data_IF_715238872044
#
_entry.id   IF_715238872044
#
_cell.length_a   1.000
_cell.length_b   1.000
_cell.length_c   1.000
_cell.angle_alpha   90.00
_cell.angle_beta   90.00
_cell.angle_gamma   90.00
#
_symmetry.space_group_name_H-M   'P 1'
#
loop_
_entity.id
_entity.type
_entity.pdbx_description
1 polymer ?
#
# COMPACT_ATOMS: atom_id res chain seq x y z
N UNK A 1 -12.67 0.33 -17.34
CA UNK A 1 -13.08 1.64 -16.52
C UNK A 1 -12.86 1.60 -15.16
N UNK A 2 -13.69 0.51 -14.37
CA UNK A 2 -13.42 0.21 -12.80
C UNK A 2 -12.50 0.35 -12.29
N UNK A 3 -11.07 -0.73 -12.75
CA UNK A 3 -9.77 -0.51 -12.19
C UNK A 3 -9.41 0.54 -12.09
N UNK A 4 -9.69 1.67 -13.08
CA UNK A 4 -9.00 3.13 -12.93
C UNK A 4 -9.36 4.20 -12.23
N UNK A 5 -10.58 3.60 -11.83
CA UNK A 5 -11.56 4.73 -10.87
C UNK A 5 -11.25 4.29 -9.79
N UNK A 6 -10.83 2.93 -9.46
CA UNK A 6 -10.79 2.44 -8.04
C UNK A 6 -9.23 2.67 -7.64
N UNK A 7 -8.13 2.37 -8.57
CA UNK A 7 -6.96 2.90 -8.39
C UNK A 7 -6.85 4.60 -8.29
N UNK A 8 -7.34 5.27 -8.48
CA UNK A 8 -7.79 7.02 -8.24
C UNK A 8 -8.14 7.03 -6.78
N UNK A 9 -9.17 6.06 -6.71
CA UNK A 9 -9.81 6.37 -5.30
C UNK A 9 -8.95 5.69 -4.26
N UNK A 10 -8.32 4.37 -4.36
CA UNK A 10 -7.49 4.06 -3.82
C UNK A 10 -6.20 4.92 -3.38
N UNK A 11 -6.01 5.32 -4.41
CA UNK A 11 -4.64 6.37 -4.27
C UNK A 11 -4.77 7.65 -3.27
N UNK A 12 -6.22 8.32 -3.76
CA UNK A 12 -6.38 9.43 -3.23
C UNK A 12 -6.85 8.89 -1.42
N UNK A 13 -7.02 7.75 -1.50
CA UNK A 13 -7.58 7.19 0.13
C UNK A 13 -6.10 7.12 0.97
N UNK A 14 -5.03 6.81 0.25
CA UNK A 14 -4.02 6.66 1.05
C UNK A 14 -3.41 7.91 1.15
N UNK A 15 -3.08 8.92 -0.06
CA UNK A 15 -3.14 10.37 0.59
C UNK A 15 -3.96 10.95 1.83
N UNK A 16 -5.07 10.61 1.76
CA UNK A 16 -6.00 11.39 2.99
C UNK A 16 -5.69 10.68 4.41
N UNK A 17 -5.60 9.38 4.22
CA UNK A 17 -5.25 8.56 5.93
C UNK A 17 -3.95 9.20 6.07
N UNK A 18 -3.02 9.13 5.21
CA UNK A 18 -1.67 9.50 5.34
C UNK A 18 -1.18 11.45 6.02
N UNK A 19 -2.16 12.00 5.31
CA UNK A 19 -1.81 13.63 5.42
C UNK A 19 -2.94 14.13 6.52
N UNK A 20 -4.00 13.41 7.23
CA UNK A 20 -4.95 13.24 8.12
C UNK A 20 -4.01 12.73 9.26
N UNK A 21 -3.16 12.11 9.41
CA UNK A 21 -1.63 11.65 10.26
C UNK A 21 -0.95 12.42 10.55
N UNK A 22 -0.48 13.31 9.33
CA UNK A 22 0.79 14.21 9.42
C UNK A 22 0.36 15.89 10.01
N UNK A 23 -1.06 15.78 9.46
CA UNK A 23 -1.19 17.27 10.00
C UNK A 23 -1.84 17.37 11.47
N UNK A 24 -2.16 16.09 12.09
CA UNK A 24 -2.72 15.87 13.03
C UNK A 24 -1.37 16.13 14.20
N UNK A 25 -0.58 15.92 13.95
CA UNK A 25 0.89 16.04 14.84
C UNK A 25 1.78 16.00 14.04
N UNK A 26 2.48 16.87 13.38
CA UNK A 26 3.50 16.87 12.44
C UNK A 26 5.02 17.09 12.52
N UNK A 27 4.81 16.97 13.99
CA UNK A 27 6.49 17.11 14.92
C UNK A 27 6.54 15.29 15.18
N UNK A 28 5.83 14.46 15.36
CA UNK A 28 6.11 13.49 15.85
C UNK A 28 6.51 12.25 14.71
N UNK A 29 7.69 11.49 14.98
CA UNK A 29 8.29 11.21 13.55
C UNK A 29 7.53 9.87 13.12
N UNK A 30 6.86 8.64 14.19
CA UNK A 30 6.19 8.05 13.41
C UNK A 30 4.77 8.64 12.28
N UNK A 31 4.29 9.70 12.81
CA UNK A 31 3.05 10.51 12.13
C UNK A 31 3.93 10.85 11.13
N UNK A 32 5.38 10.97 10.69
CA UNK A 32 5.96 11.50 9.37
C UNK A 32 5.87 10.53 8.36
N UNK A 33 6.72 9.22 9.00
CA UNK A 33 6.97 8.17 8.47
C UNK A 33 5.49 7.30 7.91
N UNK A 34 4.70 7.20 8.35
CA UNK A 34 3.09 7.09 8.44
C UNK A 34 2.73 7.69 7.18
N UNK A 35 3.07 9.13 6.92
CA UNK A 35 2.68 9.70 5.51
C UNK A 35 3.60 9.67 4.50
N UNK A 36 4.89 9.15 4.68
CA UNK A 36 5.53 8.48 3.97
C UNK A 36 5.31 7.49 3.10
N UNK A 37 4.61 6.34 3.86
CA UNK A 37 4.67 5.11 3.95
C UNK A 37 3.01 5.23 2.81
N UNK A 38 1.84 6.01 3.39
CA UNK A 38 0.68 5.97 2.71
C UNK A 38 1.30 6.76 1.06
N UNK A 39 1.90 8.06 1.10
CA UNK A 39 2.68 8.64 -0.08
C UNK A 39 3.08 7.68 -1.00
N UNK A 40 3.99 6.83 -0.36
CA UNK A 40 4.89 5.67 -1.75
C UNK A 40 3.40 4.73 -2.56
N UNK A 41 2.49 4.58 -0.84
CA UNK A 41 1.40 3.59 -1.62
C UNK A 41 0.59 4.95 -2.98
N UNK A 42 0.31 5.69 -2.96
CA UNK A 42 -0.82 6.42 -3.51
C UNK A 42 0.35 6.90 -4.87
N UNK A 43 1.42 7.15 -4.88
CA UNK A 43 2.28 7.32 -6.04
C UNK A 43 2.13 6.00 -7.11
N UNK A 44 2.24 5.00 -6.54
CA UNK A 44 2.38 3.94 -7.16
C UNK A 44 0.57 3.49 -7.57
N UNK A 45 -0.07 3.35 -6.94
CA UNK A 45 -1.44 3.42 -7.00
C UNK A 45 -1.88 4.74 -8.31
N UNK A 46 -1.72 5.77 -8.23
CA UNK A 46 -2.23 6.71 -9.07
C UNK A 46 -1.11 6.75 -10.60
N UNK A 47 0.20 6.39 -9.89
CA UNK A 47 0.91 5.93 -11.31
C UNK A 47 0.00 4.88 -12.35
N UNK A 48 -0.19 3.56 -11.75
CA UNK A 48 -0.90 2.63 -12.52
C UNK A 48 -2.31 2.98 -13.42
N UNK A 49 -3.02 4.30 -12.57
CA UNK A 49 -4.63 4.86 -12.86
C UNK A 49 -3.59 5.60 -13.88
N UNK A 50 -2.93 5.99 -13.70
CA UNK A 50 -2.58 7.59 -14.77
C UNK A 50 -1.91 6.50 -16.38
N UNK A 51 -1.45 5.38 -15.86
CA UNK A 51 -0.70 4.45 -17.18
C UNK A 51 -2.30 4.21 -17.65
N UNK A 52 -2.94 3.07 -17.03
CA UNK A 52 -4.06 3.28 -17.89
C UNK A 52 -5.01 4.27 -18.23
N UNK A 53 -5.18 5.31 -18.21
CA UNK A 53 -6.16 6.46 -19.11
C UNK A 53 -4.69 6.97 -20.06
N UNK A 54 -3.97 6.36 -20.62
CA UNK A 54 -3.01 6.72 -22.11
C UNK A 54 -2.44 7.76 -21.62
N UNK A 55 -2.28 7.94 -20.63
CA UNK A 55 -0.88 9.20 -19.97
C UNK A 55 0.19 8.99 -20.66
N UNK A 56 1.44 9.43 -19.92
CA UNK A 56 2.84 9.55 -20.37
C UNK A 56 3.43 7.88 -19.84
N UNK A 57 3.46 6.45 -20.44
CA UNK A 57 3.76 5.41 -19.82
C UNK A 57 5.23 5.21 -18.96
N UNK A 58 5.63 6.00 -19.89
CA UNK A 58 7.40 5.55 -19.13
C UNK A 58 7.79 6.75 -17.76
N UNK A 59 6.89 8.08 -17.84
CA UNK A 59 6.99 8.77 -16.62
C UNK A 59 6.16 8.39 -15.12
N UNK A 60 5.30 7.58 -15.67
CA UNK A 60 4.19 7.10 -14.28
C UNK A 60 4.47 5.82 -14.56
N UNK A 61 5.69 5.06 -14.48
CA UNK A 61 6.29 4.11 -14.50
C UNK A 61 7.15 4.36 -13.37
N UNK A 62 7.94 5.59 -14.39
CA UNK A 62 9.10 5.71 -13.38
C UNK A 62 8.56 6.51 -11.88
N UNK A 63 7.67 7.03 -11.80
CA UNK A 63 6.93 7.44 -10.60
C UNK A 63 6.12 6.33 -9.67
N UNK A 64 5.86 4.94 -10.25
CA UNK A 64 4.94 3.99 -9.62
C UNK A 64 6.33 3.38 -8.65
N UNK A 65 7.55 3.29 -9.64
CA UNK A 65 8.70 2.53 -8.95
C UNK A 65 9.38 3.82 -8.04
N UNK A 66 9.64 5.33 -8.12
CA UNK A 66 9.94 5.93 -6.98
C UNK A 66 8.90 5.69 -5.64
N UNK A 67 7.40 5.82 -6.11
CA UNK A 67 6.78 5.45 -4.90
C UNK A 67 7.00 3.94 -4.45
N UNK A 68 7.41 3.00 -5.05
CA UNK A 68 7.52 1.84 -4.50
C UNK A 68 8.52 1.90 -3.66
N UNK A 69 10.29 2.91 -4.18
CA UNK A 69 11.09 2.80 -3.20
C UNK A 69 10.54 3.88 -1.98
N UNK A 70 9.95 4.81 -1.90
CA UNK A 70 9.57 4.86 -0.74
C UNK A 70 8.85 4.76 0.26
N UNK A 71 7.88 3.75 -0.55
CA UNK A 71 6.86 2.71 0.60
C UNK A 71 8.17 1.67 1.04
N UNK A 72 9.00 1.03 0.66
CA UNK A 72 9.85 0.29 1.11
C UNK A 72 10.63 0.92 2.07
N UNK A 73 11.61 1.95 2.20
CA UNK A 73 12.10 2.79 2.80
C UNK A 73 11.23 3.15 4.14
N UNK A 74 9.89 3.43 4.16
CA UNK A 74 9.35 3.94 4.65
C UNK A 74 8.82 3.51 6.06
N UNK A 75 8.51 2.01 5.18
CA UNK A 75 7.91 0.51 6.09
C UNK A 75 8.77 -0.31 7.26
N UNK A 76 9.86 -0.26 6.53
CA UNK A 76 11.50 -0.44 7.68
C UNK A 76 11.68 0.15 8.06
N UNK A 77 11.46 1.78 8.36
CA UNK A 77 11.72 2.70 9.72
C UNK A 77 10.37 2.99 9.97
N UNK A 78 9.23 2.24 9.33
CA UNK A 78 7.78 2.71 10.66
C UNK A 78 7.97 1.36 11.51
N UNK A 79 8.33 0.31 11.16
CA UNK A 79 8.82 -0.99 11.78
C UNK A 79 9.89 -0.90 13.03
N UNK A 80 10.93 0.51 12.41
CA UNK A 80 11.60 0.45 14.21
C UNK A 80 11.21 1.12 14.64
N UNK A 81 10.14 2.57 14.38
CA UNK A 81 9.78 3.49 15.19
C UNK A 81 8.53 2.60 16.10
N UNK A 82 7.71 1.83 15.69
CA UNK A 82 6.35 1.30 16.36
C UNK A 82 6.60 0.78 17.54
N UNK A 83 6.40 1.59 18.64
CA UNK A 83 6.32 1.15 20.08
C UNK A 83 7.82 1.24 20.59
N UNK A 84 8.73 1.56 19.96
CA UNK A 84 9.87 2.17 20.56
C UNK A 84 9.91 4.02 20.51
N UNK A 85 10.59 4.26 21.94
CA UNK A 85 10.71 5.49 22.13
C UNK A 85 11.98 5.82 21.20
N UNK A 86 11.95 7.25 20.94
CA UNK A 86 12.82 7.81 19.32
C UNK A 86 14.00 7.36 20.05
N UNK A 87 14.36 7.94 21.03
CA UNK A 87 15.83 8.13 22.31
C UNK A 87 16.58 6.57 21.97
N UNK A 88 15.94 5.10 22.07
CA UNK A 88 16.31 3.93 21.82
C UNK A 88 17.07 3.89 20.30
N UNK A 89 16.48 4.24 19.47
CA UNK A 89 17.15 4.42 17.56
C UNK A 89 18.55 4.72 17.63
N UNK A 90 19.16 3.18 17.45
CA UNK A 90 20.53 4.33 16.64
C UNK A 90 20.25 4.77 15.41
N UNK A 91 20.81 6.45 14.88
CA UNK A 91 20.60 7.09 14.14
C UNK A 91 20.99 6.50 12.79
N UNK A 92 21.43 5.66 12.17
CA UNK A 92 22.44 5.10 11.41
C UNK A 92 21.38 3.93 10.49
N UNK A 93 20.75 3.39 12.08
CA UNK A 93 19.54 2.43 11.36
C UNK A 93 18.62 3.11 10.39
N UNK A 94 18.36 4.42 11.03
CA UNK A 94 17.72 5.14 10.11
C UNK A 94 17.69 6.13 9.38
N UNK A 95 18.96 6.54 9.37
CA UNK A 95 19.59 7.12 7.69
C UNK A 95 20.01 6.33 6.89
N UNK A 96 20.33 5.49 6.96
CA UNK A 96 21.26 4.42 6.00
C UNK A 96 19.74 4.00 4.94
N UNK A 97 18.74 3.47 5.17
CA UNK A 97 17.37 3.24 4.64
C UNK A 97 16.47 4.04 3.96
N UNK A 98 16.40 5.44 4.73
CA UNK A 98 16.35 6.22 4.03
C UNK A 98 16.77 7.40 2.86
N UNK A 99 18.23 7.34 3.10
CA UNK A 99 19.45 8.05 2.06
C UNK A 99 18.94 7.10 1.00
N UNK A 100 19.18 5.49 1.36
CA UNK A 100 19.18 4.41 -0.15
C UNK A 100 17.77 4.89 -0.45
N UNK A 101 16.62 4.95 0.03
CA UNK A 101 15.50 5.20 -0.58
C UNK A 101 15.91 6.38 -1.32
N UNK A 102 16.08 7.80 -0.81
CA UNK A 102 16.34 8.88 -1.87
C UNK A 102 16.71 8.45 -2.75
N UNK A 103 18.25 7.96 -2.37
CA UNK A 103 18.91 7.87 -4.11
C UNK A 103 18.71 6.91 -4.96
N UNK A 104 17.78 5.85 -4.48
CA UNK A 104 16.80 5.13 -5.59
C UNK A 104 15.53 5.98 -6.39
N UNK A 105 14.89 7.24 -5.58
CA UNK A 105 13.60 7.55 -6.42
C UNK A 105 14.50 8.66 -7.09
N UNK A 106 15.89 9.49 -6.65
CA UNK A 106 16.40 10.30 -7.51
C UNK A 106 17.22 9.51 -8.97
N UNK A 107 17.36 8.04 -8.86
CA UNK A 107 17.81 7.59 -9.76
C UNK A 107 16.91 6.84 -10.53
N UNK A 108 15.87 6.70 -10.08
CA UNK A 108 14.42 6.16 -11.27
C UNK A 108 14.07 7.38 -12.08
N UNK A 109 13.70 8.48 -11.42
CA UNK A 109 13.03 9.54 -11.62
C UNK A 109 13.58 10.19 -12.53
N UNK A 110 15.05 10.43 -12.69
CA UNK A 110 15.92 11.31 -13.82
C UNK A 110 16.95 10.38 -14.41
N UNK A 111 17.36 8.76 -14.68
CA UNK A 111 17.95 8.34 -15.09
C UNK A 111 17.16 6.69 -15.31
N UNK A 112 18.21 6.39 -16.37
CA UNK A 112 17.82 4.46 -17.21
C UNK A 112 18.45 3.97 -16.59
N UNK A 113 18.83 4.08 -15.65
CA UNK A 113 19.64 3.31 -14.49
C UNK A 113 18.52 2.14 -13.70
N UNK A 114 17.61 2.62 -13.85
CA UNK A 114 16.68 1.37 -13.05
C UNK A 114 15.90 1.00 -13.93
N UNK A 115 15.24 1.55 -14.61
CA UNK A 115 14.32 1.44 -15.29
C UNK A 115 14.83 2.27 -17.00
N UNK A 116 15.18 1.53 -18.10
CA UNK A 116 14.99 2.24 -19.27
C UNK A 116 13.73 2.57 -19.78
N UNK A 117 13.00 2.08 -19.59
CA UNK A 117 11.54 1.97 -20.35
C UNK A 117 10.49 1.31 -19.87
N UNK A 118 9.31 1.52 -20.09
CA UNK A 118 7.72 0.86 -20.09
C UNK A 118 7.16 0.34 -21.22
N UNK A 119 6.73 -0.29 -21.65
CA UNK A 119 5.29 -0.64 -22.99
C UNK A 119 4.68 -1.69 -22.29
N UNK A 120 3.38 -2.08 -22.98
CA UNK A 120 2.54 -2.83 -23.34
C UNK A 120 2.61 -3.84 -23.94
N UNK A 121 3.10 -5.14 -23.43
CA UNK A 121 3.01 -6.03 -23.75
C UNK A 121 1.97 -7.19 -23.84
N UNK A 122 0.64 -7.87 -24.73
CA UNK A 122 0.00 -9.20 -24.41
C UNK A 122 -0.74 -8.32 -23.22
N UNK A 123 -1.28 -6.92 -23.29
CA UNK A 123 -2.16 -6.12 -22.62
C UNK A 123 -1.53 -5.89 -20.79
N UNK A 124 -0.45 -6.31 -20.78
CA UNK A 124 0.01 -6.30 -19.57
C UNK A 124 1.35 -5.22 -19.68
N UNK A 125 1.50 -4.63 -18.67
CA UNK A 125 2.71 -3.28 -18.28
C UNK A 125 3.90 -4.35 -18.22
N UNK A 126 4.80 -3.98 -18.97
CA UNK A 126 5.95 -4.54 -19.10
C UNK A 126 7.09 -3.57 -18.73
N UNK A 127 8.28 -3.19 -18.06
CA UNK A 127 9.47 -2.61 -17.59
C UNK A 127 10.67 -2.95 -18.41
N UNK A 128 11.51 -2.57 -18.83
CA UNK A 128 12.86 -2.81 -19.70
C UNK A 128 14.04 -2.59 -18.34
N UNK A 129 14.43 -3.36 -17.31
CA UNK A 129 14.95 -3.43 -16.40
C UNK A 129 16.14 -2.36 -16.97
N UNK A 130 16.83 -1.55 -16.28
CA UNK A 130 18.49 -0.93 -16.52
C UNK A 130 19.29 -1.92 -15.58
N UNK A 131 21.00 -1.51 -15.48
CA UNK A 131 21.65 -1.68 -15.07
C UNK A 131 21.40 -2.07 -13.16
N UNK A 132 20.63 -0.64 -13.04
CA UNK A 132 20.73 -0.89 -10.86
C UNK A 132 19.33 -1.37 -11.01
N UNK A 133 18.45 -2.47 -11.84
CA UNK A 133 17.02 -2.70 -11.42
C UNK A 133 17.15 -3.83 -10.37
N UNK A 134 18.33 -4.77 -10.32
CA UNK A 134 18.84 -5.57 -9.35
C UNK A 134 19.07 -5.23 -8.29
N UNK A 135 19.94 -4.21 -7.86
CA UNK A 135 20.51 -3.22 -6.70
C UNK A 135 19.19 -2.82 -6.26
N UNK A 136 18.44 -2.34 -7.09
CA UNK A 136 16.98 -1.73 -6.69
C UNK A 136 15.71 -2.74 -5.96
N UNK A 137 15.83 -4.13 -6.64
CA UNK A 137 15.02 -5.40 -5.97
C UNK A 137 15.46 -5.94 -5.02
N UNK A 138 17.02 -5.44 -4.82
CA UNK A 138 17.92 -6.25 -3.40
C UNK A 138 17.86 -5.09 -2.41
N UNK A 139 17.47 -4.02 -2.23
CA UNK A 139 16.95 -3.32 -1.19
C UNK A 139 16.02 -3.10 -1.09
N UNK A 140 15.30 -3.33 -2.17
CA UNK A 140 13.76 -3.29 -1.20
C UNK A 140 12.99 -4.67 -0.99
N UNK A 141 13.74 -5.75 -1.06
CA UNK A 141 13.40 -7.27 -0.39
C UNK A 141 14.28 -7.39 1.26
N UNK A 142 15.16 -6.10 1.36
CA UNK A 142 16.11 -6.24 2.54
C UNK A 142 15.08 -5.67 3.44
N UNK A 143 14.39 -4.17 2.72
CA UNK A 143 13.35 -3.45 3.45
C UNK A 143 12.36 -4.39 4.19
N UNK A 144 11.47 -5.16 3.00
CA UNK A 144 10.84 -5.89 3.54
C UNK A 144 10.80 -7.20 4.34
N UNK A 145 12.27 -7.55 4.56
CA UNK A 145 12.37 -8.60 5.31
C UNK A 145 12.91 -8.04 7.20
N UNK A 146 13.23 -6.94 6.67
CA UNK A 146 14.09 -6.34 7.56
C UNK A 146 12.46 -5.77 8.27
N UNK A 147 11.76 -5.17 7.64
CA UNK A 147 10.54 -4.73 8.34
C UNK A 147 9.68 -6.23 8.65
N UNK A 148 9.49 -7.78 8.47
CA UNK A 148 8.84 -8.26 9.17
C UNK A 148 9.54 -9.09 10.17
N UNK A 149 10.87 -9.10 9.92
CA UNK A 149 12.06 -9.86 11.41
C UNK A 149 11.53 -8.57 12.42
N UNK A 150 11.65 -7.51 12.75
CA UNK A 150 11.87 -6.33 13.58
C UNK A 150 9.86 -6.47 13.93
N UNK A 151 9.37 -6.35 13.16
CA UNK A 151 7.59 -6.66 13.87
C UNK A 151 7.12 -8.06 14.15
N UNK A 152 8.11 -8.99 13.53
CA UNK A 152 8.18 -10.49 14.49
C UNK A 152 8.70 -10.20 16.16
N UNK A 153 10.13 -9.81 16.40
CA UNK A 153 11.15 -9.59 17.31
C UNK A 153 10.02 -8.60 18.01
N UNK A 154 9.64 -7.73 17.65
CA UNK A 154 8.40 -6.95 18.63
C UNK A 154 7.41 -7.47 19.03
N UNK A 155 6.50 -8.10 18.45
CA UNK A 155 5.61 -8.99 18.37
C UNK A 155 5.84 -9.95 20.03
N UNK A 156 7.09 -10.82 19.99
CA UNK A 156 7.14 -11.78 20.67
C UNK A 156 7.88 -11.09 22.03
N UNK A 157 8.49 -9.77 21.77
CA UNK A 157 8.98 -9.22 23.49
C UNK A 157 7.72 -8.35 23.77
N UNK A 158 6.37 -7.77 23.43
CA UNK A 158 5.29 -6.87 23.45
C UNK A 158 3.93 -7.79 24.00
N UNK A 159 3.36 -7.34 25.32
CA UNK A 159 2.23 -7.91 26.08
C UNK A 159 1.40 -6.44 26.01
N UNK A 160 0.19 -7.22 26.36
CA UNK A 160 -0.87 -6.05 26.22
C UNK A 160 -1.17 -5.27 25.40
N UNK A 161 -1.41 -4.17 25.08
CA UNK A 161 -2.12 -3.29 23.67
C UNK A 161 -0.79 -2.63 22.96
N UNK A 162 0.51 -2.97 23.44
CA UNK A 162 1.75 -2.85 22.60
C UNK A 162 1.63 -4.01 21.68
N UNK A 163 1.47 -5.50 21.95
CA UNK A 163 1.11 -6.48 21.39
C UNK A 163 0.09 -6.56 20.09
N UNK A 164 -1.12 -5.90 20.75
CA UNK A 164 -2.15 -6.12 19.78
C UNK A 164 -1.86 -4.67 18.54
N UNK A 165 -1.47 -3.82 18.79
CA UNK A 165 -0.94 -3.05 17.89
C UNK A 165 -0.09 -3.71 16.43
N UNK A 166 1.19 -4.18 17.43
CA UNK A 166 1.57 -5.05 16.24
C UNK A 166 1.31 -5.68 15.27
N UNK A 167 0.05 -7.21 16.32
CA UNK A 167 -0.49 -7.56 15.76
C UNK A 167 -1.32 -7.05 14.38
N UNK A 168 -2.32 -6.37 14.36
CA UNK A 168 -2.89 -5.82 13.45
C UNK A 168 -1.97 -4.85 12.59
N UNK A 169 -0.73 -4.28 12.85
CA UNK A 169 0.32 -3.60 11.47
C UNK A 169 0.33 -4.67 10.69
N UNK A 170 1.14 -6.19 11.49
CA UNK A 170 1.47 -7.51 11.05
C UNK A 170 0.67 -7.98 9.95
N UNK A 171 -0.73 -8.02 10.31
CA UNK A 171 -1.83 -8.64 9.67
C UNK A 171 -2.05 -7.99 8.20
N UNK A 172 -2.36 -6.59 8.56
CA UNK A 172 -2.20 -5.84 7.21
C UNK A 172 -1.07 -5.96 6.33
N UNK A 173 0.08 -5.98 7.12
CA UNK A 173 1.00 -6.26 5.88
C UNK A 173 1.24 -7.29 5.73
N UNK A 174 1.04 -8.29 6.10
CA UNK A 174 0.14 -9.67 5.26
C UNK A 174 -0.37 -9.56 4.01
N UNK A 175 -1.56 -9.07 4.28
CA UNK A 175 -2.65 -8.95 3.48
C UNK A 175 -2.33 -8.04 2.59
N UNK A 176 -1.45 -7.14 2.66
CA UNK A 176 -1.08 -6.02 1.65
C UNK A 176 0.04 -7.03 0.73
N UNK A 177 1.00 -7.06 1.51
CA UNK A 177 2.44 -7.40 0.74
C UNK A 177 2.44 -9.08 0.13
N UNK A 178 1.69 -9.87 0.93
CA UNK A 178 1.90 -10.85 0.42
C UNK A 178 0.97 -11.22 -1.43
N UNK A 179 0.01 -10.54 -1.62
CA UNK A 179 -1.02 -10.61 -2.81
C UNK A 179 -0.30 -9.29 -3.37
N UNK A 180 0.40 -8.86 -3.08
CA UNK A 180 0.85 -6.95 -4.17
C UNK A 180 2.61 -8.33 -4.91
N UNK A 181 2.79 -8.92 -4.17
CA UNK A 181 4.43 -9.98 -4.47
C UNK A 181 3.79 -10.84 -5.26
N UNK A 182 3.30 -11.58 -5.58
CA UNK A 182 2.06 -12.49 -6.04
C UNK A 182 1.86 -11.62 -7.09
N UNK A 183 1.05 -10.87 -7.33
CA UNK A 183 0.34 -10.35 -8.28
C UNK A 183 1.26 -9.47 -9.53
N UNK A 184 2.14 -8.85 -9.02
CA UNK A 184 3.49 -8.05 -9.53
C UNK A 184 4.81 -8.76 -9.31
N UNK A 185 5.02 -9.28 -8.94
CA UNK A 185 6.45 -10.48 -9.16
C UNK A 185 6.51 -11.94 -9.37
N UNK A 186 5.62 -12.56 -8.48
CA UNK A 186 5.88 -13.82 -9.11
C UNK A 186 4.63 -14.25 -10.25
N UNK A 187 3.80 -14.27 -10.14
CA UNK A 187 3.23 -14.34 -11.44
C UNK A 187 3.31 -13.82 -12.58
N UNK A 188 3.81 -12.91 -13.13
CA UNK A 188 4.92 -12.18 -14.02
C UNK A 188 6.03 -13.16 -14.07
N UNK A 189 7.00 -12.94 -13.09
CA UNK A 189 8.47 -13.55 -13.12
C UNK A 189 8.87 -15.36 -13.70
N UNK A 190 7.31 -15.61 -12.47
CA UNK A 190 7.55 -16.95 -12.89
C UNK A 190 6.42 -17.78 -13.56
N UNK A 191 5.35 -17.32 -14.19
CA UNK A 191 3.89 -17.80 -14.76
C UNK A 191 3.99 -17.18 -15.99
N UNK A 192 4.66 -15.44 -16.26
CA UNK A 192 4.47 -14.66 -17.20
C UNK A 192 2.91 -14.53 -17.62
N UNK A 193 2.41 -14.48 -16.51
CA UNK A 193 1.05 -13.74 -16.36
C UNK A 193 1.17 -12.72 -15.87
N UNK A 194 0.80 -11.32 -16.50
CA UNK A 194 1.30 -10.45 -16.27
C UNK A 194 0.07 -9.27 -15.97
N UNK A 195 -1.31 -9.79 -16.11
CA UNK A 195 -2.76 -9.25 -16.19
C UNK A 195 -2.97 -8.92 -14.99
N UNK A 196 -3.04 -9.44 -13.88
CA UNK A 196 -2.83 -8.79 -11.94
C UNK A 196 -2.14 -7.83 -11.75
N UNK A 197 -0.94 -7.40 -12.81
CA UNK A 197 -0.08 -6.25 -11.99
C UNK A 197 -0.68 -5.07 -11.43
N UNK A 198 -1.93 -4.92 -11.88
CA UNK A 198 -2.76 -3.84 -11.83
C UNK A 198 -3.45 -3.72 -10.73
N UNK A 199 -3.66 -4.82 -9.75
CA UNK A 199 -3.76 -4.88 -8.63
C UNK A 199 -3.30 -4.54 -7.62
N UNK A 200 -1.90 -4.59 -7.00
CA UNK A 200 -0.88 -4.65 -6.19
C UNK A 200 -1.12 -3.51 -5.20
N UNK A 201 -1.06 -2.15 -5.75
CA UNK A 201 -1.63 -1.45 -5.63
C UNK A 201 -2.78 -0.92 -4.56
N UNK A 202 -3.81 -1.73 -5.19
CA UNK A 202 -4.86 -2.18 -4.38
C UNK A 202 -5.09 -2.75 -3.11
N UNK A 203 -4.36 -3.78 -2.69
CA UNK A 203 -4.47 -4.13 -1.20
C UNK A 203 -4.00 -2.84 -0.37
N UNK A 204 -3.34 -2.04 -0.87
CA UNK A 204 -2.40 -0.81 0.19
C UNK A 204 -3.92 -1.07 1.25
N UNK A 205 -4.95 -0.47 0.90
CA UNK A 205 -6.57 -0.54 1.94
C UNK A 205 -6.29 -1.37 2.80
N UNK A 206 -5.61 -2.74 2.83
CA UNK A 206 -5.40 -3.61 3.87
C UNK A 206 -4.80 -3.23 4.90
N UNK A 207 -3.02 -2.68 4.65
CA UNK A 207 -2.06 -2.13 5.06
C UNK A 207 -2.50 -0.94 5.75
N UNK A 208 -3.28 0.36 5.20
CA UNK A 208 -3.44 1.39 5.88
C UNK A 208 -4.44 1.53 6.84
N UNK A 209 -5.63 0.64 6.42
CA UNK A 209 -6.90 -0.20 6.87
C UNK A 209 -6.17 -0.89 8.92
N UNK A 210 -5.09 -1.80 8.80
CA UNK A 210 -5.27 -2.73 9.74
C UNK A 210 -4.11 -1.23 10.69
N UNK A 211 -3.44 -0.24 10.40
CA UNK A 211 -2.53 0.57 11.15
C UNK A 211 -3.58 1.70 11.32
N UNK A 212 -4.54 1.83 10.80
CA UNK A 212 -5.64 3.01 11.05
C UNK A 212 -6.79 2.36 12.28
N UNK A 213 -7.03 1.18 12.19
CA UNK A 213 -7.48 -0.05 12.98
C UNK A 213 -6.45 0.45 14.45
N UNK A 214 -5.49 0.11 14.32
CA UNK A 214 -4.18 -0.04 15.92
C UNK A 214 -4.52 1.40 15.71
N UNK A 215 -4.42 2.30 15.49
CA UNK A 215 -4.49 3.90 15.80
C UNK A 215 -5.47 4.06 16.69
N UNK A 216 -6.68 3.39 16.10
CA UNK A 216 -8.22 4.01 16.67
C UNK A 216 -8.32 3.34 17.55
N UNK A 217 -8.48 1.34 17.68
CA UNK A 217 -8.45 0.52 18.71
C UNK A 217 -7.43 0.78 19.61
N UNK A 218 -6.30 0.75 19.70
CA UNK A 218 -5.45 0.11 20.38
C UNK A 218 -4.28 2.01 20.80
N UNK A 219 -4.78 2.67 20.36
CA UNK A 219 -4.11 4.17 20.12
C UNK A 219 -2.44 4.23 20.10
N UNK A 220 -2.40 3.62 18.89
CA UNK A 220 -0.83 2.76 17.95
C UNK A 220 -0.53 4.73 18.22
N UNK A 221 -0.90 5.65 17.56
CA UNK A 221 -1.13 6.83 17.42
C UNK A 221 -1.58 7.34 18.44
N UNK A 222 -1.70 9.01 19.12
CA UNK A 222 -2.40 10.03 20.19
C UNK A 222 -2.93 10.76 19.17
N UNK A 223 -4.28 10.56 18.63
CA UNK A 223 -5.05 11.19 17.56
C UNK A 223 -6.49 11.52 18.19
N UNK A 224 -7.03 12.48 17.97
CA UNK A 224 -8.37 13.15 18.84
C UNK A 224 -9.23 12.32 17.48
N UNK A 225 -10.82 12.27 18.30
CA UNK A 225 -11.61 11.39 18.27
C UNK A 225 -12.82 11.65 16.86
N UNK A 226 -12.30 13.09 16.39
CA UNK A 226 -13.65 13.80 15.50
C UNK A 226 -12.47 12.80 14.25
N UNK A 227 -10.85 12.91 13.90
CA UNK A 227 -10.08 12.22 12.86
C UNK A 227 -10.63 10.46 12.93
N UNK A 228 -10.63 10.09 14.00
CA UNK A 228 -11.58 8.63 14.08
C UNK A 228 -12.70 8.15 13.17
N UNK A 229 -13.38 9.15 13.38
CA UNK A 229 -14.79 8.85 12.70
C UNK A 229 -14.53 8.66 11.28
N UNK A 230 -14.06 9.66 11.18
CA UNK A 230 -13.71 9.94 9.08
C UNK A 230 -12.57 9.20 8.82
N UNK A 231 -12.11 8.49 9.49
CA UNK A 231 -10.76 7.56 8.86
C UNK A 231 -11.51 6.59 9.29
N UNK A 232 -12.71 5.86 9.95
CA UNK A 232 -13.13 4.56 9.61
C UNK A 232 -14.36 4.51 8.30
N UNK A 233 -15.09 5.25 8.25
CA UNK A 233 -16.00 5.47 7.66
C UNK A 233 -15.33 5.23 5.80
N UNK A 234 -14.38 6.08 6.19
CA UNK A 234 -12.96 6.39 4.68
C UNK A 234 -12.49 5.05 4.69
N UNK A 235 -12.45 3.97 5.77
CA UNK A 235 -11.48 2.90 5.13
C UNK A 235 -12.67 1.78 4.91
N UNK A 236 -13.85 1.73 5.76
CA UNK A 236 -14.86 0.82 5.54
C UNK A 236 -15.27 1.18 3.79
N UNK A 237 -16.17 2.14 3.23
CA UNK A 237 -16.06 2.40 1.97
C UNK A 237 -14.75 2.12 1.09
N UNK A 238 -13.89 2.02 1.42
CA UNK A 238 -12.28 1.50 0.54
C UNK A 238 -12.22 0.01 0.67
N UNK A 239 -12.73 -0.75 1.56
CA UNK A 239 -12.83 -2.18 1.58
C UNK A 239 -14.05 -2.52 1.03
N UNK A 240 -14.93 -1.78 0.91
CA UNK A 240 -16.52 -2.00 -0.12
C UNK A 240 -16.21 -2.19 -1.23
N UNK A 241 -15.32 -0.62 -1.79
CA UNK A 241 -15.07 -0.32 -3.32
C UNK A 241 -14.21 -1.28 -3.68
N UNK A 242 -13.01 -2.25 -3.00
CA UNK A 242 -11.91 -2.88 -3.13
C UNK A 242 -12.64 -4.55 -3.60
N UNK A 243 -13.51 -4.96 -2.62
CA UNK A 243 -14.61 -5.80 -2.77
C UNK A 243 -15.31 -6.14 -4.14
N UNK A 244 -16.12 -4.95 -4.33
CA UNK A 244 -17.04 -4.85 -5.35
C UNK A 244 -15.78 -4.82 -6.91
N UNK A 245 -14.81 -4.06 -6.59
CA UNK A 245 -14.36 -3.89 -8.23
C UNK A 245 -13.33 -5.67 -8.46
N UNK A 246 -12.81 -6.22 -7.41
CA UNK A 246 -12.35 -7.48 -6.98
C UNK A 246 -13.18 -8.97 -7.40
N UNK A 247 -14.47 -8.53 -7.32
CA UNK A 247 -15.93 -9.26 -7.79
C UNK A 247 -16.00 -9.04 -9.06
N UNK A 248 -16.24 -8.10 -9.62
CA UNK A 248 -16.94 -7.25 -11.33
C UNK A 248 -15.68 -7.75 -12.08
N UNK A 249 -14.17 -7.70 -11.37
CA UNK A 249 -13.11 -8.19 -12.25
C UNK A 249 -13.13 -9.59 -12.40
N UNK A 250 -13.55 -10.05 -11.30
CA UNK A 250 -13.63 -11.75 -11.48
C UNK A 250 -15.09 -12.29 -12.09
N UNK A 251 -16.20 -11.48 -12.51
CA UNK A 251 -17.18 -12.43 -12.60
C UNK A 251 -17.11 -11.59 -14.35
N UNK A 252 -16.69 -10.69 -14.91
CA UNK A 252 -16.50 -10.55 -15.77
C UNK A 252 -15.33 -11.29 -17.20
N UNK A 253 -14.64 -11.57 -16.47
CA UNK A 253 -13.86 -13.01 -17.29
C UNK A 253 -15.24 -14.13 -17.20
N UNK A 254 -16.33 -14.18 -16.42
CA UNK A 254 -17.17 -15.53 -16.41
C UNK A 254 -18.12 -15.49 -17.05
N UNK A 255 -18.71 -14.56 -16.63
CA UNK A 255 -20.45 -13.98 -17.08
C UNK A 255 -20.24 -13.23 -18.36
N UNK A 256 -19.48 -12.21 -18.58
CA UNK A 256 -19.33 -10.99 -19.53
C UNK A 256 -20.82 -10.48 -18.95
N UNK A 257 -20.50 -8.54 -19.89
CA UNK A 257 -21.06 -7.96 -19.94
C UNK A 257 -21.96 -7.33 -18.63
N UNK A 258 -23.39 -6.73 -18.62
CA UNK A 258 -24.13 -6.54 -17.24
C UNK A 258 -24.17 -7.26 -16.10
N UNK A 259 -24.44 -8.74 -16.01
CA UNK A 259 -24.09 -9.28 -15.23
C UNK A 259 -23.01 -9.65 -14.23
N UNK A 260 -22.30 -8.89 -15.23
CA UNK A 260 -20.93 -9.26 -13.87
C UNK A 260 -20.41 -7.98 -13.11
N UNK A 261 -21.12 -6.72 -13.38
CA UNK A 261 -21.56 -5.54 -12.40
C UNK A 261 -22.87 -5.92 -11.52
N UNK A 262 -23.27 -6.18 -11.97
CA UNK A 262 -25.04 -6.51 -11.07
C UNK A 262 -24.92 -7.62 -10.22
N UNK A 263 -23.91 -8.89 -10.33
CA UNK A 263 -24.24 -9.52 -9.42
C UNK A 263 -23.65 -9.06 -8.02
N UNK A 264 -22.42 -8.55 -8.37
CA UNK A 264 -21.52 -8.15 -6.85
C UNK A 264 -22.32 -7.05 -6.09
N UNK A 265 -22.86 -6.20 -7.30
CA UNK A 265 -23.78 -4.93 -6.72
C UNK A 265 -24.62 -5.71 -5.73
N UNK A 266 -25.62 -6.54 -5.86
CA UNK A 266 -26.95 -7.63 -5.09
C UNK A 266 -25.70 -7.66 -3.67
N UNK A 267 -25.00 -8.54 -3.96
CA UNK A 267 -24.37 -9.47 -3.05
C UNK A 267 -23.76 -8.63 -2.01
N UNK A 268 -22.98 -7.12 -2.37
CA UNK A 268 -22.95 -6.09 -1.49
C UNK A 268 -23.93 -5.06 -0.58
N UNK A 269 -25.09 -5.01 -1.71
CA UNK A 269 -25.75 -4.30 -0.88
C UNK A 269 -26.53 -4.82 -0.06
N UNK A 270 -27.13 -6.32 -0.31
CA UNK A 270 -27.93 -7.56 0.93
C UNK A 270 -26.54 -7.75 2.01
N UNK A 271 -25.36 -7.61 1.31
CA UNK A 271 -24.53 -7.60 2.55
C UNK A 271 -24.40 -6.45 3.56
N UNK A 272 -24.77 -5.43 3.12
CA UNK A 272 -24.36 -4.00 3.80
C UNK A 272 -25.34 -4.32 4.72
N UNK A 273 -26.73 -4.49 4.90
CA UNK A 273 -27.88 -4.43 5.51
C UNK A 273 -27.52 -4.83 7.09
N UNK A 274 -27.00 -6.54 6.84
CA UNK A 274 -27.04 -7.03 8.28
C UNK A 274 -25.31 -6.34 8.77
N UNK A 275 -24.85 -6.32 7.99
CA UNK A 275 -23.56 -5.34 8.40
C UNK A 275 -23.45 -3.90 9.38
N UNK A 276 -24.30 -3.36 8.74
CA UNK A 276 -25.06 -1.80 9.21
C UNK A 276 -25.51 -1.98 10.55
N UNK A 277 -26.78 -3.18 10.67
CA UNK A 277 -27.36 -3.61 11.69
C UNK A 277 -26.69 -4.47 12.52
N UNK A 278 -25.28 -4.84 12.28
CA UNK A 278 -24.30 -5.33 13.70
C UNK A 278 -23.28 -3.72 14.33
N UNK A 279 -23.12 -2.56 13.50
CA UNK A 279 -22.58 -1.98 14.34
C UNK A 279 -23.53 -0.80 15.40
N UNK A 280 -24.55 -0.69 14.64
CA UNK A 280 -25.32 0.03 15.32
C UNK A 280 -26.17 -0.67 16.49
N UNK A 281 -25.42 -1.67 17.25
CA UNK A 281 -25.62 -2.39 18.35
C UNK A 281 -24.58 -2.47 19.12
#
# INVERSE_FOLDING_TARGET
>A
MITRIFLLFTGFTNLFLGSAVFLYNPRKKINQIYFFLAFGLAIWGLSLAAILISWNIDLFSRAGFAGAAILVSALLLFSLYINEPEVKISKIKLIIPAMLGFIFVILILITELVIKGSTFVNHALESVPGPLYFPFLLYAVFCVLGSVYLLFQKFRKSAGMAREQIKYVFLGFALFAVPAIVTNGVLPGVFGVSEFNKLGPSFSVFLLGAIAYAILEYRLMDINFVLRQGTLFTLIFAVIIFIFVLATSLFSKMLGGAPAIIIPAIIITLGFIPFKNFLEK
#
